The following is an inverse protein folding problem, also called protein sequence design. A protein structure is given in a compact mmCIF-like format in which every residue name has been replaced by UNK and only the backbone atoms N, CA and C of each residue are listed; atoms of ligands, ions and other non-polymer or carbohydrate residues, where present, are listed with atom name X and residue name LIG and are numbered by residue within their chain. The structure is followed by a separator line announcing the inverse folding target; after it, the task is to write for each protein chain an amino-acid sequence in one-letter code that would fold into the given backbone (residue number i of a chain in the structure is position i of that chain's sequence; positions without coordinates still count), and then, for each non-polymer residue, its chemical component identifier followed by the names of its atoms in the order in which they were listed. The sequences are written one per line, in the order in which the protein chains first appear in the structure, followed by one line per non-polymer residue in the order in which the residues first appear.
data_IF_628545966380
#
_entry.id   IF_628545966380
#
_cell.length_a   1.000
_cell.length_b   1.000
_cell.length_c   1.000
_cell.angle_alpha   90.00
_cell.angle_beta   90.00
_cell.angle_gamma   90.00
#
_symmetry.space_group_name_H-M   'P 1'
#
loop_
_entity.id
_entity.type
_entity.pdbx_description
1 polymer ?
#
# COMPACT_ATOMS: atom_id res chain seq x y z
N UNK A 1 1.22 -17.64 -5.46
CA UNK A 1 2.16 -16.22 -5.28
C UNK A 1 1.18 -15.28 -4.53
N UNK A 2 1.98 -14.78 -3.78
CA UNK A 2 0.96 -13.71 -3.03
C UNK A 2 0.47 -12.20 -3.51
N UNK A 3 -0.48 -11.45 -2.97
CA UNK A 3 -1.25 -10.74 -3.67
C UNK A 3 0.25 -9.32 -3.54
N UNK A 4 0.49 -8.64 -4.63
CA UNK A 4 1.17 -7.02 -4.05
C UNK A 4 -0.05 -6.21 -4.17
N UNK A 5 -0.07 -5.37 -3.27
CA UNK A 5 -1.03 -4.49 -3.31
C UNK A 5 0.00 -2.89 -3.41
N UNK A 6 -0.37 -2.36 -4.50
CA UNK A 6 0.26 -0.81 -4.38
C UNK A 6 -0.64 0.42 -4.72
N UNK A 7 -0.59 1.31 -3.81
CA UNK A 7 -1.51 2.56 -4.27
C UNK A 7 -0.92 3.69 -3.41
N UNK A 8 -1.44 4.87 -4.26
CA UNK A 8 -1.08 6.18 -2.89
C UNK A 8 -2.67 6.68 -2.60
N UNK A 9 -2.81 6.94 -1.20
CA UNK A 9 -3.32 7.74 -0.90
C UNK A 9 -3.03 9.47 -0.62
N UNK A 10 -3.58 9.65 -1.38
CA UNK A 10 -4.04 11.91 -1.73
C UNK A 10 -4.96 12.44 -0.42
N UNK A 11 -4.79 13.05 0.43
CA UNK A 11 -5.05 13.82 1.84
C UNK A 11 -6.37 14.93 1.07
N UNK A 12 -7.35 14.99 1.07
CA UNK A 12 -8.03 16.30 0.58
C UNK A 12 -8.34 17.26 1.65
N UNK A 13 -7.51 17.29 2.89
CA UNK A 13 -7.48 18.54 3.61
C UNK A 13 -8.57 18.80 3.99
N UNK A 14 -10.07 18.70 3.82
CA UNK A 14 -11.46 19.34 4.06
C UNK A 14 -11.93 19.88 2.86
N UNK A 15 -11.50 19.92 1.84
CA UNK A 15 -11.47 19.92 0.53
C UNK A 15 -12.16 19.33 0.20
N UNK A 16 -13.10 19.85 -0.91
CA UNK A 16 -14.29 19.14 -1.77
C UNK A 16 -13.32 17.60 -2.21
N UNK A 17 -14.22 16.47 -2.45
CA UNK A 17 -13.33 15.40 -2.86
C UNK A 17 -13.80 15.24 -3.78
N UNK A 18 -14.38 15.67 -4.97
CA UNK A 18 -14.59 15.38 -6.36
C UNK A 18 -13.27 16.60 -7.00
N UNK A 19 -13.63 17.52 -6.76
CA UNK A 19 -12.35 18.68 -6.99
C UNK A 19 -11.24 18.04 -6.49
N UNK A 20 -10.95 17.15 -5.39
CA UNK A 20 -9.70 16.87 -5.74
C UNK A 20 -9.46 15.47 -6.60
N UNK A 21 -10.44 14.78 -6.29
CA UNK A 21 -10.26 13.72 -7.41
C UNK A 21 -9.79 13.74 -8.99
N UNK A 22 -10.80 15.34 -9.46
CA UNK A 22 -10.20 16.12 -10.68
C UNK A 22 -8.96 16.77 -10.68
N UNK A 23 -8.42 17.65 -9.42
CA UNK A 23 -7.10 18.05 -9.86
C UNK A 23 -6.25 16.37 -9.93
N UNK A 24 -6.31 15.29 -9.06
CA UNK A 24 -5.35 14.23 -8.97
C UNK A 24 -5.28 13.49 -10.66
N UNK A 25 -6.27 13.56 -11.34
CA UNK A 25 -6.97 13.23 -12.76
C UNK A 25 -5.97 14.01 -13.74
N UNK A 26 -6.23 15.15 -13.68
CA UNK A 26 -5.63 16.37 -14.18
C UNK A 26 -3.87 16.24 -14.35
N UNK A 27 -3.27 16.30 -13.28
CA UNK A 27 -2.13 15.76 -12.29
C UNK A 27 -1.46 14.43 -13.41
N UNK A 28 -1.85 13.39 -13.29
CA UNK A 28 -1.95 12.32 -13.52
C UNK A 28 -1.80 12.69 -15.32
N UNK A 29 -2.65 12.81 -15.54
CA UNK A 29 -2.28 13.62 -17.14
C UNK A 29 -1.46 13.60 -17.82
N UNK A 30 -0.97 15.12 -16.73
CA UNK A 30 -0.02 15.90 -17.03
C UNK A 30 1.37 15.29 -17.22
N UNK A 31 1.39 14.29 -15.83
CA UNK A 31 2.82 12.71 -16.14
C UNK A 31 2.58 12.01 -17.27
N UNK A 32 1.48 11.28 -17.59
CA UNK A 32 1.52 10.58 -18.44
C UNK A 32 1.93 11.06 -19.96
N UNK A 33 1.06 12.32 -19.83
CA UNK A 33 1.25 13.23 -21.22
C UNK A 33 2.79 13.32 -21.87
N UNK A 34 3.95 13.67 -20.42
CA UNK A 34 5.08 13.49 -20.28
C UNK A 34 5.85 12.54 -20.79
N UNK A 35 5.40 10.94 -20.77
CA UNK A 35 5.84 9.76 -20.95
C UNK A 35 5.24 9.30 -22.70
N UNK A 36 4.48 10.20 -22.90
CA UNK A 36 4.03 9.95 -24.69
C UNK A 36 3.02 9.11 -24.49
N UNK A 37 2.11 8.88 -23.35
CA UNK A 37 1.21 8.39 -23.35
C UNK A 37 -0.23 9.51 -22.99
N UNK A 38 -1.62 8.74 -23.72
CA UNK A 38 -2.24 9.64 -23.93
C UNK A 38 -3.59 8.61 -23.64
N UNK A 39 -4.56 9.85 -23.00
CA UNK A 39 -5.98 9.24 -22.13
C UNK A 39 -6.67 8.63 -23.54
N UNK A 40 -7.12 7.38 -23.63
CA UNK A 40 -8.06 6.57 -24.00
C UNK A 40 -9.01 6.61 -24.14
N UNK A 41 -10.27 6.74 -24.43
CA UNK A 41 -11.70 7.02 -24.25
C UNK A 41 -12.36 5.59 -24.84
N UNK A 42 -11.69 4.58 -25.74
CA UNK A 42 -12.46 4.18 -26.28
C UNK A 42 -12.55 2.71 -25.09
N UNK A 43 -13.49 1.93 -25.28
CA UNK A 43 -13.84 0.99 -24.37
C UNK A 43 -12.82 -0.42 -24.40
N UNK A 44 -12.22 -0.99 -23.71
CA UNK A 44 -11.15 -2.04 -24.28
C UNK A 44 -10.21 -1.75 -24.59
N UNK A 45 -9.78 -0.42 -25.01
CA UNK A 45 -8.20 -0.12 -25.26
C UNK A 45 -7.34 -0.89 -24.08
N UNK A 46 -6.29 -1.23 -24.78
CA UNK A 46 -5.39 -1.66 -24.24
C UNK A 46 -3.63 -0.68 -23.79
N UNK A 47 -3.61 -0.25 -22.39
CA UNK A 47 -2.67 0.86 -22.10
C UNK A 47 -2.30 0.34 -20.89
N UNK A 48 -1.66 1.47 -19.52
CA UNK A 48 -1.68 2.06 -18.47
C UNK A 48 -3.02 1.85 -18.02
N UNK A 49 -3.61 1.20 -16.96
CA UNK A 49 -4.55 1.04 -16.48
C UNK A 49 -4.39 2.22 -15.03
N UNK A 50 -5.23 3.01 -14.42
CA UNK A 50 -5.01 3.70 -13.52
C UNK A 50 -6.51 3.77 -12.89
N UNK A 51 -6.68 3.53 -11.26
CA UNK A 51 -8.18 3.35 -10.52
C UNK A 51 -7.86 4.70 -10.15
N UNK A 52 -8.71 5.13 -9.68
CA UNK A 52 -8.75 6.11 -8.59
C UNK A 52 -10.57 5.66 -7.87
N UNK A 53 -10.09 5.15 -6.32
CA UNK A 53 -11.10 5.02 -5.81
C UNK A 53 -11.68 6.16 -4.52
N UNK A 54 -12.54 6.43 -4.05
CA UNK A 54 -13.20 7.09 -3.48
C UNK A 54 -14.24 6.67 -2.40
N UNK A 55 -13.99 6.50 -0.70
CA UNK A 55 -15.23 6.45 -0.43
C UNK A 55 -15.78 7.52 0.39
N UNK A 56 -17.17 7.18 0.08
CA UNK A 56 -18.35 8.15 0.81
C UNK A 56 -17.75 8.61 2.20
N UNK A 57 -17.78 9.54 2.38
CA UNK A 57 -17.37 10.43 3.46
C UNK A 57 -16.16 10.64 4.03
N UNK A 58 -15.02 9.85 3.32
CA UNK A 58 -14.04 9.70 3.11
C UNK A 58 -12.90 11.14 2.98
N UNK A 59 -12.08 11.48 3.36
CA UNK A 59 -11.35 12.62 3.18
C UNK A 59 -10.21 12.37 1.91
N UNK A 60 -10.38 10.74 1.38
CA UNK A 60 -8.98 10.70 1.01
C UNK A 60 -9.43 9.86 -0.49
N UNK A 61 -8.13 10.40 -1.61
CA UNK A 61 -8.08 10.09 -2.51
C UNK A 61 -7.40 8.98 -2.92
N UNK A 62 -7.88 7.44 -2.76
CA UNK A 62 -6.91 6.00 -3.59
C UNK A 62 -6.86 6.41 -5.08
N UNK A 63 -5.12 6.05 -5.39
CA UNK A 63 -4.96 5.86 -7.01
C UNK A 63 -4.08 4.63 -6.79
N UNK A 64 -4.33 3.59 -7.40
CA UNK A 64 -4.14 2.42 -7.67
C UNK A 64 -3.52 2.10 -9.35
N UNK A 65 -2.51 1.42 -9.30
CA UNK A 65 -1.95 1.07 -10.99
C UNK A 65 -2.00 -0.81 -10.72
N UNK A 66 -2.16 -1.04 -12.29
CA UNK A 66 -2.39 -2.25 -12.65
C UNK A 66 -1.53 -3.10 -12.24
N UNK A 67 -0.49 -3.37 -12.43
CA UNK A 67 0.56 -3.65 -11.70
C UNK A 67 0.60 -3.92 -10.35
N UNK A 68 1.80 -4.35 -9.51
CA UNK A 68 2.59 -3.90 -8.39
C UNK A 68 3.75 -4.64 -8.44
N UNK A 69 4.91 -3.87 -8.54
CA UNK A 69 5.94 -4.47 -8.68
C UNK A 69 7.26 -3.04 -8.11
N UNK A 70 8.35 -3.38 -8.01
CA UNK A 70 9.00 -2.39 -7.75
C UNK A 70 9.05 -1.20 -8.76
N UNK A 71 9.02 -1.38 -9.84
CA UNK A 71 9.57 -0.02 -11.02
C UNK A 71 7.95 0.78 -10.46
N UNK A 72 6.99 0.37 -10.12
CA UNK A 72 5.69 0.93 -9.40
C UNK A 72 6.22 1.75 -8.23
N UNK A 73 6.55 1.51 -7.53
CA UNK A 73 7.05 2.16 -5.63
C UNK A 73 7.20 3.68 -6.33
N UNK A 74 8.53 3.64 -7.58
CA UNK A 74 8.89 4.89 -8.18
C UNK A 74 8.41 5.92 -8.53
N UNK A 75 7.02 4.90 -9.45
CA UNK A 75 5.79 5.86 -10.34
C UNK A 75 5.01 6.59 -8.69
N UNK A 76 5.31 5.62 -8.03
CA UNK A 76 3.60 5.94 -6.49
C UNK A 76 4.57 7.32 -6.12
N UNK A 77 5.80 6.65 -5.64
CA UNK A 77 6.74 7.95 -5.10
C UNK A 77 6.47 9.56 -5.86
N UNK A 78 6.57 9.37 -7.32
CA UNK A 78 6.79 10.62 -8.00
C UNK A 78 6.00 10.77 -7.63
N UNK A 79 4.43 10.50 -8.17
CA UNK A 79 3.30 11.13 -8.23
C UNK A 79 2.69 11.50 -6.90
N UNK A 80 3.05 10.75 -5.56
CA UNK A 80 3.03 11.23 -4.41
C UNK A 80 3.70 13.01 -4.19
N UNK A 81 5.15 12.73 -4.63
CA UNK A 81 6.11 14.03 -4.95
C UNK A 81 5.36 15.32 -5.78
N UNK A 82 4.75 14.89 -6.86
CA UNK A 82 4.20 15.91 -7.28
C UNK A 82 2.99 16.12 -6.83
N UNK A 83 1.83 15.46 -6.53
CA UNK A 83 0.36 15.95 -5.97
C UNK A 83 0.82 16.49 -4.66
N UNK A 84 1.57 16.38 -3.57
CA UNK A 84 1.72 16.78 -2.11
C UNK A 84 2.28 18.47 -2.33
N UNK A 85 2.89 18.72 -3.36
CA UNK A 85 3.28 19.95 -3.77
C UNK A 85 2.43 20.84 -4.68
N UNK A 86 1.34 20.37 -5.71
CA UNK A 86 0.60 20.95 -6.84
C UNK A 86 -0.41 21.32 -5.39
N UNK A 87 -0.90 20.28 -4.75
CA UNK A 87 -2.05 20.97 -3.33
C UNK A 87 -1.77 21.27 -2.46
N UNK A 88 -0.37 21.12 -1.93
CA UNK A 88 -0.11 21.55 -0.94
C UNK A 88 -0.72 20.93 0.43
N UNK A 89 -0.71 19.75 0.30
CA UNK A 89 -1.60 18.35 1.27
C UNK A 89 -0.87 17.49 1.21
N UNK A 90 -1.03 16.54 2.23
CA UNK A 90 -0.48 15.38 2.42
C UNK A 90 -0.62 14.03 1.51
N UNK A 91 0.18 12.92 1.01
CA UNK A 91 0.08 11.94 0.61
C UNK A 91 0.76 10.99 1.10
N UNK A 92 0.20 9.76 1.33
CA UNK A 92 1.07 8.23 1.63
C UNK A 92 0.80 7.43 0.20
N UNK A 93 2.28 6.52 -0.20
CA UNK A 93 1.98 5.42 -0.39
C UNK A 93 2.00 4.00 0.59
N UNK A 94 1.25 3.26 0.35
CA UNK A 94 1.20 1.83 0.35
C UNK A 94 1.44 0.81 -0.07
N UNK A 95 2.42 0.01 0.08
CA UNK A 95 2.75 -0.93 -0.86
C UNK A 95 3.05 -2.36 0.28
N UNK A 96 2.41 -3.65 -0.38
CA UNK A 96 2.33 -4.76 0.42
C UNK A 96 3.16 -5.88 -0.59
N UNK A 97 4.32 -6.47 0.19
CA UNK A 97 4.54 -7.45 -0.90
C UNK A 97 4.68 -9.29 0.08
N UNK A 98 3.86 -10.18 -0.73
CA UNK A 98 3.86 -11.49 -0.37
C UNK A 98 3.06 -11.50 0.80
N UNK A 99 1.74 -10.33 0.80
CA UNK A 99 0.89 -10.83 2.59
C UNK A 99 2.17 -10.14 3.46
N UNK A 100 3.22 -9.87 3.63
CA UNK A 100 4.46 -10.12 4.22
C UNK A 100 4.99 -8.59 4.96
N UNK A 101 5.80 -7.91 3.57
CA UNK A 101 5.86 -6.94 3.82
C UNK A 101 5.00 -5.83 3.48
N UNK A 102 5.05 -4.38 4.66
CA UNK A 102 4.52 -3.27 4.50
C UNK A 102 5.50 -2.29 4.29
N UNK A 103 5.79 -1.56 2.88
CA UNK A 103 6.21 -0.09 2.99
C UNK A 103 5.35 0.67 2.93
N UNK A 104 5.44 1.36 3.61
CA UNK A 104 5.11 3.51 3.25
C UNK A 104 6.13 4.28 3.33
N UNK A 105 5.75 5.08 2.58
CA UNK A 105 6.36 6.61 1.72
C UNK A 105 5.48 7.65 2.53
N UNK A 106 5.74 8.52 3.62
CA UNK A 106 4.73 9.83 3.60
C UNK A 106 5.39 11.32 2.80
N UNK A 107 4.40 11.64 2.06
CA UNK A 107 5.28 12.52 1.65
C UNK A 107 4.59 14.03 1.95
N UNK A 108 5.21 15.32 2.00
CA UNK A 108 4.91 16.50 1.84
C UNK A 108 5.82 17.56 1.26
N UNK A 109 5.06 18.50 0.16
CA UNK A 109 5.71 19.42 -0.38
C UNK A 109 6.68 19.03 -1.37
N UNK A 110 6.53 17.68 -1.98
CA UNK A 110 7.33 16.87 -2.93
C UNK A 110 8.85 16.14 -1.87
N UNK A 111 8.48 15.85 -1.36
CA UNK A 111 9.48 15.39 0.35
C UNK A 111 9.21 14.35 0.47
N UNK A 112 9.52 13.33 0.46
CA UNK A 112 9.42 11.92 0.79
C UNK A 112 9.83 12.30 2.59
N UNK A 113 9.00 12.44 3.55
CA UNK A 113 9.03 12.68 4.76
C UNK A 113 9.64 12.48 5.95
N UNK A 114 9.34 10.84 5.32
CA UNK A 114 9.26 9.64 6.57
C UNK A 114 9.02 7.95 5.14
N UNK A 115 9.88 7.07 5.84
CA UNK A 115 9.53 5.87 5.92
C UNK A 115 9.26 4.80 6.28
N UNK A 116 8.58 3.65 6.31
CA UNK A 116 8.22 2.63 7.34
C UNK A 116 8.57 1.41 6.05
N UNK A 117 9.50 0.42 6.64
CA UNK A 117 9.34 -0.84 6.22
C UNK A 117 9.53 -2.04 7.15
N UNK A 118 8.27 -3.04 7.53
CA UNK A 118 8.62 -3.64 8.90
C UNK A 118 9.61 -5.27 8.69
N UNK A 119 10.54 -5.08 7.15
CA UNK A 119 11.21 -6.10 6.88
C UNK A 119 12.32 -5.77 6.00
N UNK A 120 12.99 -4.64 6.28
CA UNK A 120 13.57 -4.02 5.10
C UNK A 120 15.75 -4.70 4.53
N UNK A 121 15.25 -6.31 4.80
CA UNK A 121 16.55 -6.80 4.76
C UNK A 121 15.70 -8.15 4.12
N UNK A 122 14.30 -8.31 4.12
CA UNK A 122 13.78 -9.31 2.81
C UNK A 122 13.90 -9.84 2.02
N UNK A 123 15.18 -9.24 1.25
CA UNK A 123 15.46 -9.29 -0.30
C UNK A 123 17.14 -9.74 0.18
N UNK A 124 17.50 -10.30 1.01
CA UNK A 124 18.78 -10.61 1.25
C UNK A 124 19.64 -9.71 1.26
N UNK A 125 19.78 -8.39 0.84
CA UNK A 125 20.29 -7.22 0.62
C UNK A 125 20.52 -6.52 2.21
N UNK A 126 22.45 -6.36 2.00
CA UNK A 126 23.20 -6.07 3.48
C UNK A 126 21.96 -4.57 3.97
N UNK A 127 21.33 -4.65 4.97
CA UNK A 127 20.63 -3.18 6.10
C UNK A 127 21.82 -3.32 6.99
N UNK A 128 22.18 -2.31 6.96
CA UNK A 128 23.33 -1.30 8.20
C UNK A 128 22.16 -1.07 9.24
N UNK A 129 22.54 -1.36 10.58
CA UNK A 129 21.62 -0.69 11.88
C UNK A 129 20.66 0.36 11.33
N UNK A 130 21.44 1.44 10.61
CA UNK A 130 21.35 2.89 10.87
C UNK A 130 19.98 2.84 9.64
N UNK A 131 20.47 2.39 8.54
CA UNK A 131 19.43 2.19 7.28
C UNK A 131 17.60 1.35 8.58
N UNK A 132 17.64 0.12 9.18
CA UNK A 132 17.04 -0.30 9.94
C UNK A 132 16.42 0.30 10.86
N UNK A 133 16.78 1.52 11.35
CA UNK A 133 16.75 2.42 12.20
C UNK A 133 15.60 3.47 11.24
N UNK A 134 16.62 3.70 10.31
CA UNK A 134 15.50 5.11 9.00
C UNK A 134 14.09 4.03 8.88
N UNK A 135 14.01 3.10 8.81
CA UNK A 135 12.71 3.03 8.03
C UNK A 135 11.88 1.89 9.37
N UNK A 136 12.19 2.45 10.43
CA UNK A 136 11.20 2.21 11.50
C UNK A 136 10.19 3.45 11.58
N UNK A 137 9.94 3.68 10.70
CA UNK A 137 8.96 5.17 10.29
C UNK A 137 8.89 5.95 11.95
N UNK A 138 8.57 7.08 11.46
CA UNK A 138 8.82 8.25 12.96
C UNK A 138 7.23 8.95 13.17
N UNK A 139 6.24 7.93 14.35
CA UNK A 139 5.48 8.15 14.30
C UNK A 139 5.11 9.67 14.59
N UNK A 140 5.83 11.01 15.50
CA UNK A 140 5.18 11.84 14.94
C UNK A 140 4.86 12.78 13.68
N UNK A 141 5.57 12.27 13.06
CA UNK A 141 4.80 12.74 11.64
C UNK A 141 3.82 12.38 10.89
N UNK A 142 3.46 11.27 11.52
CA UNK A 142 1.96 10.15 10.50
C UNK A 142 1.10 11.09 11.56
N UNK A 143 0.89 11.55 12.96
CA UNK A 143 0.33 12.03 13.84
C UNK A 143 -0.66 13.02 12.96
N UNK A 144 -0.49 13.77 12.17
CA UNK A 144 -1.10 14.59 11.63
C UNK A 144 -2.49 14.28 10.00
N UNK A 145 -2.29 12.94 10.05
CA UNK A 145 -3.34 12.12 9.48
C UNK A 145 -4.26 11.54 10.30
N UNK A 146 -4.11 11.23 11.57
CA UNK A 146 -4.98 10.98 12.48
C UNK A 146 -6.08 11.14 13.09
N UNK A 147 -7.50 10.56 12.72
CA UNK A 147 -8.27 11.13 13.53
C UNK A 147 -8.17 12.11 15.07
N UNK A 148 -8.94 13.02 14.96
CA UNK A 148 -8.61 13.99 16.81
C UNK A 148 -8.45 13.11 18.03
N UNK A 149 -9.32 11.56 17.97
CA UNK A 149 -9.11 10.62 18.74
C UNK A 149 -7.92 10.08 19.23
N UNK A 150 -7.16 9.61 18.16
CA UNK A 150 -5.66 9.36 18.28
C UNK A 150 -4.57 9.68 18.36
N UNK A 151 -3.71 9.01 18.46
CA UNK A 151 -2.02 9.81 18.86
C UNK A 151 -1.13 9.29 18.63
N UNK A 152 0.09 9.60 18.82
CA UNK A 152 1.54 9.11 18.18
C UNK A 152 1.54 7.60 18.69
N UNK A 153 0.91 7.50 20.09
CA UNK A 153 0.97 6.04 20.51
C UNK A 153 0.36 4.78 19.44
N UNK A 154 -0.59 5.32 19.20
CA UNK A 154 -1.49 4.39 18.70
C UNK A 154 -0.62 4.39 17.02
N UNK A 155 -0.27 4.92 16.53
CA UNK A 155 0.84 4.79 15.48
C UNK A 155 1.68 4.28 15.58
N UNK A 156 2.51 3.99 16.94
CA UNK A 156 3.55 3.37 17.07
C UNK A 156 3.24 2.09 17.56
N UNK A 157 2.03 2.01 18.19
CA UNK A 157 1.51 0.75 17.98
C UNK A 157 1.14 0.01 16.83
N UNK A 158 0.86 0.38 16.00
CA UNK A 158 0.67 -0.04 14.64
C UNK A 158 1.72 -0.20 13.92
N UNK A 159 2.95 0.54 14.18
CA UNK A 159 3.90 -0.13 13.62
C UNK A 159 4.86 -1.79 14.28
N UNK A 160 5.00 -1.29 15.86
CA UNK A 160 5.78 -2.55 16.27
C UNK A 160 5.06 -3.46 16.68
N UNK A 161 3.44 -3.32 17.22
CA UNK A 161 2.62 -4.01 18.06
C UNK A 161 1.31 -5.07 17.47
N UNK A 162 1.52 -4.62 16.17
CA UNK A 162 0.22 -5.17 15.72
C UNK A 162 -0.76 -6.28 16.26
N UNK A 163 -2.05 -6.36 15.82
CA UNK A 163 -2.33 -7.62 17.05
C UNK A 163 -2.30 -9.02 15.63
N UNK A 164 -1.63 -9.68 16.10
CA UNK A 164 -2.22 -11.58 15.38
C UNK A 164 -3.44 -11.83 16.37
N UNK A 165 -4.30 -12.56 15.53
CA UNK A 165 -4.90 -13.66 15.23
C UNK A 165 -4.28 -14.31 15.12
N UNK A 166 -3.19 -15.14 16.49
CA UNK A 166 -2.59 -16.45 16.11
C UNK A 166 -3.12 -17.73 15.55
N UNK A 167 -4.13 -17.59 16.03
CA UNK A 167 -4.93 -18.71 15.80
C UNK A 167 -5.55 -19.38 14.31
N UNK A 168 -5.67 -18.06 13.84
CA UNK A 168 -5.54 -18.29 12.15
C UNK A 168 -4.69 -18.88 10.87
N UNK A 169 -3.56 -18.29 11.36
CA UNK A 169 -2.35 -18.66 10.56
C UNK A 169 -1.71 -19.95 11.20
N UNK A 170 -2.22 -20.86 12.21
CA UNK A 170 -1.97 -22.27 12.52
C UNK A 170 -2.68 -22.92 11.93
N UNK A 171 -3.69 -22.75 11.88
CA UNK A 171 -4.86 -23.35 10.90
C UNK A 171 -4.88 -23.62 9.77
N UNK A 172 -4.44 -21.96 8.94
CA UNK A 172 -4.08 -22.17 7.85
C UNK A 172 -2.60 -23.15 7.50
N UNK A 173 -1.76 -23.06 8.39
CA UNK A 173 -0.34 -23.78 8.59
C UNK A 173 -0.67 -25.38 8.50
N UNK A 174 -1.58 -26.01 9.18
CA UNK A 174 -1.86 -27.09 9.45
C UNK A 174 -2.98 -27.70 8.04
N UNK A 175 -3.66 -26.77 7.48
CA UNK A 175 -4.09 -27.18 6.39
C UNK A 175 -2.91 -27.69 4.91
N UNK A 176 -2.53 -26.44 5.30
CA UNK A 176 -1.25 -27.19 4.06
C UNK A 176 0.05 -28.05 4.72
N UNK A 177 -0.01 -28.52 5.96
CA UNK A 177 0.77 -29.97 6.57
C UNK A 177 -0.38 -30.78 6.03
N UNK A 178 -1.36 -31.12 5.84
CA UNK A 178 -2.59 -32.22 5.71
C UNK A 178 -2.44 -32.01 4.13
N UNK A 179 -2.09 -31.34 3.50
CA UNK A 179 -1.88 -31.61 1.80
C UNK A 179 -0.61 -31.77 1.42
N UNK A 180 0.33 -31.54 2.28
CA UNK A 180 1.91 -32.12 2.10
C UNK A 180 1.84 -33.63 2.21
N UNK A 181 1.24 -34.47 3.02
CA UNK A 181 1.18 -35.63 3.15
C UNK A 181 1.00 -36.45 1.91
N UNK A 182 0.62 -35.66 0.48
CA UNK A 182 0.13 -36.24 -0.95
C UNK A 182 1.67 -35.82 -2.03
N UNK A 183 2.49 -35.60 -1.78
CA UNK A 183 4.05 -35.36 -2.62
C UNK A 183 5.33 -35.10 -2.28
N UNK A 184 6.09 -35.60 -3.33
CA UNK A 184 7.59 -35.79 -3.23
C UNK A 184 8.29 -34.73 -2.45
N UNK A 185 9.13 -35.26 -1.39
CA UNK A 185 9.66 -34.81 0.20
C UNK A 185 10.97 -33.80 -0.60
N UNK A 186 11.85 -33.98 -1.59
CA UNK A 186 13.12 -33.56 -1.49
C UNK A 186 13.04 -32.17 -1.93
N UNK A 187 12.50 -31.38 -2.43
CA UNK A 187 12.37 -30.20 -3.08
C UNK A 187 11.66 -29.27 -2.29
N UNK A 188 10.82 -29.62 -1.28
CA UNK A 188 10.05 -28.93 -0.16
C UNK A 188 10.92 -28.96 0.94
N UNK A 189 11.93 -29.44 1.44
CA UNK A 189 12.70 -29.39 2.55
C UNK A 189 13.49 -27.92 2.05
N UNK A 190 13.73 -27.90 1.34
CA UNK A 190 14.86 -26.43 0.94
C UNK A 190 13.92 -25.12 1.11
N UNK A 191 12.23 -25.50 1.60
CA UNK A 191 11.82 -24.14 2.31
C UNK A 191 11.19 -23.84 3.63
N UNK A 192 11.56 -25.04 4.53
CA UNK A 192 11.58 -25.45 5.97
C UNK A 192 12.63 -24.36 6.83
N UNK A 193 13.53 -24.16 6.12
CA UNK A 193 14.42 -22.78 7.27
C UNK A 193 13.94 -21.67 6.95
N UNK A 194 12.93 -21.41 5.76
CA UNK A 194 12.19 -19.82 5.92
C UNK A 194 11.00 -20.22 6.63
N UNK A 195 10.66 -21.06 6.64
CA UNK A 195 9.44 -21.27 7.42
C UNK A 195 9.65 -21.33 8.53
N UNK A 196 11.31 -21.78 9.07
CA UNK A 196 11.39 -21.69 10.61
C UNK A 196 12.17 -20.52 11.10
N UNK A 197 12.32 -19.68 10.24
CA UNK A 197 12.65 -18.11 10.59
C UNK A 197 10.83 -17.29 10.76
N UNK A 198 10.07 -17.38 10.38
CA UNK A 198 8.63 -16.65 9.93
C UNK A 198 7.94 -17.55 11.27
N UNK A 199 8.13 -19.02 11.55
CA UNK A 199 7.43 -19.51 12.66
C UNK A 199 8.41 -18.75 14.62
N UNK A 200 9.95 -18.60 14.34
CA UNK A 200 9.88 -18.38 15.66
C UNK A 200 10.07 -17.05 15.85
N UNK A 201 9.09 -15.97 15.13
CA UNK A 201 8.93 -14.72 15.18
C UNK A 201 7.75 -14.91 16.25
N UNK A 202 7.99 -14.37 17.49
CA UNK A 202 6.69 -14.75 18.95
C UNK A 202 5.52 -14.08 18.14
N UNK A 203 5.33 -13.20 17.27
CA UNK A 203 4.03 -12.77 16.66
C UNK A 203 4.29 -12.29 15.01
N UNK A 204 3.63 -13.30 14.28
CA UNK A 204 3.81 -13.04 12.60
C UNK A 204 2.40 -12.20 12.39
N UNK A 205 2.51 -11.22 11.80
CA UNK A 205 1.26 -10.30 11.62
C UNK A 205 1.56 -9.99 10.02
N UNK A 206 0.56 -10.32 9.03
CA UNK A 206 0.06 -10.29 7.71
C UNK A 206 0.44 -8.44 7.41
N UNK A 207 1.16 -7.81 6.68
CA UNK A 207 0.91 -6.52 6.37
C UNK A 207 -0.19 -5.74 6.01
N UNK A 208 -1.20 -6.96 5.46
CA UNK A 208 -2.84 -6.37 5.15
C UNK A 208 -2.90 -6.04 6.63
N UNK A 209 -3.13 -6.76 7.54
CA UNK A 209 -3.64 -6.57 8.56
C UNK A 209 -3.05 -4.97 9.50
N UNK A 210 -2.17 -4.50 9.19
CA UNK A 210 -1.06 -3.59 9.90
C UNK A 210 -1.80 -2.38 9.01
N UNK A 211 -1.95 -2.58 7.52
CA UNK A 211 -2.42 -1.70 6.58
C UNK A 211 -4.04 -1.38 6.96
N UNK A 212 -5.08 -2.41 7.55
CA UNK A 212 -6.21 -2.03 7.82
C UNK A 212 -6.13 -1.55 9.26
N UNK A 213 -5.40 -1.47 10.08
CA UNK A 213 -5.14 -0.69 11.15
C UNK A 213 -5.27 0.41 11.09
N UNK A 214 -4.51 1.15 9.99
CA UNK A 214 -3.59 2.59 9.86
C UNK A 214 -4.95 2.96 9.16
N UNK A 215 -5.54 2.46 8.30
CA UNK A 215 -6.80 2.68 7.47
C UNK A 215 -7.80 3.13 8.35
N UNK A 216 -8.05 2.78 9.63
CA UNK A 216 -9.22 2.92 10.79
C UNK A 216 -8.56 4.57 11.38
N UNK A 217 -7.47 4.21 11.96
CA UNK A 217 -6.90 5.62 12.27
C UNK A 217 -6.50 6.70 11.67
N UNK A 218 -6.37 6.75 10.45
CA UNK A 218 -6.87 7.58 8.92
C UNK A 218 -8.08 8.10 8.72
N UNK A 219 -8.49 7.45 9.23
CA UNK A 219 -10.26 7.43 8.91
C UNK A 219 -10.12 6.93 6.90
N UNK A 220 -9.88 6.40 6.28
CA UNK A 220 -9.57 5.53 5.31
C UNK A 220 -10.73 4.51 5.13
N UNK A 221 -11.60 4.31 4.08
CA UNK A 221 -12.23 2.57 4.28
C UNK A 221 -11.43 1.87 4.21
N UNK A 222 -11.61 0.86 4.57
CA UNK A 222 -11.55 -0.64 4.71
C UNK A 222 -10.31 -1.03 3.85
N UNK A 223 -12.10 -1.06 3.30
CA UNK A 223 -11.86 -1.73 1.14
C UNK A 223 -10.41 -0.78 0.77
N UNK A 224 -10.39 0.91 0.50
CA UNK A 224 -10.13 1.94 0.02
C UNK A 224 -8.48 1.25 0.61
N UNK A 225 -8.40 0.75 1.64
CA UNK A 225 -6.74 0.96 1.77
C UNK A 225 -6.13 -0.40 1.43
N UNK A 226 -6.48 -1.40 1.45
CA UNK A 226 -5.71 -2.95 1.60
C UNK A 226 -6.24 -3.45 0.57
N UNK A 227 -7.02 -2.59 -0.99
CA UNK A 227 -6.95 -3.06 -2.26
C UNK A 227 -5.93 -3.31 -3.07
N UNK A 228 -5.88 -4.33 -3.98
CA UNK A 228 -5.18 -4.65 -4.97
C UNK A 228 -5.77 -3.92 -6.43
N UNK A 229 -5.46 -3.29 -7.32
CA UNK A 229 -5.89 -2.45 -8.33
C UNK A 229 -7.14 -3.42 -8.78
N UNK A 230 -7.36 -4.61 -9.24
CA UNK A 230 -7.98 -5.55 -9.16
C UNK A 230 -9.52 -5.63 -8.33
N UNK A 231 -9.13 -5.99 -6.68
CA UNK A 231 -10.70 -5.69 -6.13
C UNK A 231 -11.04 -4.13 -6.32
N UNK A 232 -9.76 -2.73 -6.06
CA UNK A 232 -10.40 -1.65 -6.60
C UNK A 232 -11.09 -1.64 -7.89
N UNK A 233 -11.51 -2.41 -8.95
CA UNK A 233 -12.11 -1.97 -9.75
C UNK A 233 -13.63 -2.68 -9.88
N UNK A 234 -13.46 -4.04 -8.44
CA UNK A 234 -14.81 -4.68 -8.24
C UNK A 234 -15.42 -4.03 -7.10
N UNK A 235 -14.83 -2.75 -6.16
CA UNK A 235 -15.64 -2.37 -5.07
C UNK A 235 -16.89 -1.55 -5.23
N UNK A 236 -17.83 -2.75 -4.81
CA UNK A 236 -19.27 -1.70 -5.13
C UNK A 236 -19.41 -0.48 -3.88
N UNK A 237 -18.90 -0.23 -2.85
CA UNK A 237 -18.63 0.51 -1.86
C UNK A 237 -17.72 1.96 -2.03
N UNK A 238 -16.84 1.56 -3.20
CA UNK A 238 -16.00 2.85 -3.38
C UNK A 238 -16.64 3.17 -4.83
N UNK A 239 -16.30 4.85 -4.78
CA UNK A 239 -16.56 5.46 -6.20
C UNK A 239 -15.19 5.34 -7.04
N UNK A 240 -15.17 4.50 -8.28
CA UNK A 240 -14.30 4.21 -9.10
C UNK A 240 -14.37 5.03 -10.52
N UNK A 241 -13.23 5.45 -10.53
CA UNK A 241 -13.39 6.14 -12.06
C UNK A 241 -11.77 5.38 -12.60
N UNK A 242 -11.72 4.88 -13.66
CA UNK A 242 -10.93 4.03 -14.06
C UNK A 242 -10.40 5.24 -15.59
N UNK A 243 -8.99 5.35 -15.61
CA UNK A 243 -8.16 5.93 -16.62
C UNK A 243 -7.04 5.04 -17.29
N UNK A 244 -7.14 4.74 -18.71
CA UNK A 244 -6.42 4.44 -19.31
C UNK A 244 -6.18 5.30 -20.30
N UNK A 245 -4.58 4.86 -20.66
CA UNK A 245 -3.97 5.70 -21.24
C UNK A 245 -2.81 4.92 -22.28
N UNK A 246 -2.88 5.09 -23.10
CA UNK A 246 -2.44 4.34 -24.39
C UNK A 246 -0.61 4.71 -24.93
N UNK A 247 -0.02 4.31 -25.88
CA UNK A 247 1.07 5.34 -26.42
C UNK A 247 0.44 5.94 -27.51
N UNK A 248 0.91 7.01 -28.26
CA UNK A 248 0.94 8.19 -29.30
C UNK A 248 0.77 7.33 -30.36
#
# INVERSE_FOLDING_TARGET
MGANIGNLQVWSKGKDIEETKKQVIESISEIMDKQGLVLCTEEGAEGEDIVLATTEGKPWVGVYMQEADFGQLERLEELGRLLTKKFQTLAYTAMVYDSDILILQLFENRECIDQYNNCPDYWGEPVTPEMKEALKGSPDKWVRLLKEEYGEEDIYKAFNEGKVKSEETYLLLASMLDEIHGADHEDKMAELPKMENILNREKYIFAEYRLEELAKLFDIGAEQSIMGYGDAMDAEECRVELLVYCER
#
